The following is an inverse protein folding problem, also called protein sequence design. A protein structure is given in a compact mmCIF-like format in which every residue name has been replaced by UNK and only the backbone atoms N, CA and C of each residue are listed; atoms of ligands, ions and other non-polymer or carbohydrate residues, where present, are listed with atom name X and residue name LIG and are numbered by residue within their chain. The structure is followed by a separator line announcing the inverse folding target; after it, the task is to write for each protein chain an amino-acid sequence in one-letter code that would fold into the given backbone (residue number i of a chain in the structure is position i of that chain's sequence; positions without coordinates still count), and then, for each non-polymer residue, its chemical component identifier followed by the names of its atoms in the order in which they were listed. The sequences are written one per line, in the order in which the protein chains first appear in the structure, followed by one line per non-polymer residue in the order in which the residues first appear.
data_IF_325390533976
#
_entry.id   IF_325390533976
#
_cell.length_a   1.000
_cell.length_b   1.000
_cell.length_c   1.000
_cell.angle_alpha   90.00
_cell.angle_beta   90.00
_cell.angle_gamma   90.00
#
_symmetry.space_group_name_H-M   'P 1'
#
loop_
_entity.id
_entity.type
_entity.pdbx_description
1 polymer ?
#
# COMPACT_ATOMS: atom_id res chain seq x y z
N UNK A 1 -3.91 -5.21 17.40
CA UNK A 1 -4.25 -4.68 16.53
C UNK A 1 -4.68 -2.98 16.15
N UNK A 2 -3.84 -2.07 16.16
CA UNK A 2 -4.05 -0.80 16.50
C UNK A 2 -4.83 -0.36 15.56
N UNK A 3 -5.39 -0.57 14.52
CA UNK A 3 -6.16 -0.05 13.30
C UNK A 3 -7.84 -0.54 13.95
N UNK A 4 -8.74 0.45 14.26
CA UNK A 4 -10.41 0.26 14.69
C UNK A 4 -11.12 0.08 13.59
N UNK A 5 -10.19 0.39 12.07
CA UNK A 5 -11.19 -0.16 10.60
C UNK A 5 -10.14 -0.29 10.08
N UNK A 6 -9.54 -1.73 9.49
CA UNK A 6 -8.36 -1.67 8.38
C UNK A 6 -9.23 -1.36 7.44
N UNK A 7 -8.16 -2.00 6.19
CA UNK A 7 -8.42 -1.71 4.64
C UNK A 7 -8.28 -3.24 4.53
N UNK A 8 -9.38 -3.65 3.89
CA UNK A 8 -9.50 -5.45 3.29
C UNK A 8 -8.47 -5.44 2.89
N UNK A 9 -7.32 -6.67 3.11
CA UNK A 9 -6.37 -7.39 2.38
C UNK A 9 -6.47 -7.87 1.00
N UNK A 10 -7.42 -8.10 0.82
CA UNK A 10 -8.01 -9.15 -0.60
C UNK A 10 -8.08 -7.78 -1.45
N UNK A 11 -8.96 -6.68 -1.28
CA UNK A 11 -8.95 -5.44 -2.28
C UNK A 11 -7.29 -4.53 -2.03
N UNK A 12 -6.63 -4.50 -1.35
CA UNK A 12 -5.12 -4.16 -1.18
C UNK A 12 -4.63 -4.86 -1.90
N UNK A 13 -4.60 -6.32 -2.31
CA UNK A 13 -3.56 -7.25 -2.76
C UNK A 13 -4.36 -6.95 -4.59
N UNK A 14 -5.28 -7.00 -4.90
CA UNK A 14 -6.02 -6.82 -6.31
C UNK A 14 -5.70 -5.36 -6.27
N UNK A 15 -5.39 -4.27 -5.53
CA UNK A 15 -4.90 -2.69 -6.05
C UNK A 15 -3.61 -2.95 -6.21
N UNK A 16 -3.18 -3.72 -5.78
CA UNK A 16 -1.49 -3.67 -5.86
C UNK A 16 -0.98 -4.41 -6.76
N UNK A 17 -1.88 -5.34 -7.53
CA UNK A 17 -1.46 -6.63 -8.42
C UNK A 17 -0.73 -7.48 -7.86
N UNK A 18 -1.34 -7.71 -6.98
CA UNK A 18 -0.35 -8.93 -5.78
C UNK A 18 -1.40 -10.29 -5.54
N UNK A 19 -2.47 -10.13 -6.04
CA UNK A 19 -2.96 -11.42 -5.96
C UNK A 19 -2.57 -12.95 -6.33
N UNK A 20 -2.06 -12.59 -7.39
CA UNK A 20 -1.02 -14.01 -8.20
C UNK A 20 -0.09 -14.30 -6.83
N UNK A 21 0.68 -13.36 -6.53
CA UNK A 21 1.87 -13.28 -5.43
C UNK A 21 1.35 -13.64 -3.94
N UNK A 22 0.14 -14.16 -3.75
CA UNK A 22 -0.77 -13.95 -2.40
C UNK A 22 -0.05 -14.81 -1.26
N UNK A 23 0.34 -16.26 -1.75
CA UNK A 23 0.73 -17.48 -1.38
C UNK A 23 2.27 -17.65 -1.86
N UNK A 24 3.02 -16.32 -2.44
CA UNK A 24 4.45 -16.23 -2.46
C UNK A 24 4.89 -15.98 -1.61
N UNK A 25 6.16 -16.18 -0.70
CA UNK A 25 7.05 -16.21 0.49
C UNK A 25 7.75 -14.96 -0.30
N UNK A 26 7.74 -13.65 0.69
CA UNK A 26 8.35 -12.46 0.71
C UNK A 26 9.71 -12.57 -0.22
N UNK A 27 10.63 -13.89 0.21
CA UNK A 27 12.02 -13.67 -0.29
C UNK A 27 11.93 -13.87 -1.67
N UNK A 28 10.74 -14.68 -2.14
CA UNK A 28 10.60 -15.29 -3.44
C UNK A 28 9.95 -14.00 -4.55
N UNK A 29 9.16 -13.24 -4.19
CA UNK A 29 8.84 -11.80 -4.56
C UNK A 29 10.19 -11.20 -5.23
N UNK A 30 9.56 -10.48 -6.22
CA UNK A 30 10.65 -9.39 -7.39
C UNK A 30 10.77 -8.34 -6.43
N UNK A 31 11.49 -7.57 -6.06
CA UNK A 31 11.76 -5.95 -5.83
C UNK A 31 10.73 -5.02 -5.76
N UNK A 32 9.91 -4.98 -7.11
CA UNK A 32 8.98 -4.28 -7.07
C UNK A 32 7.38 -5.07 -6.43
N UNK A 33 7.66 -6.18 -6.09
CA UNK A 33 6.58 -7.13 -5.18
C UNK A 33 6.46 -6.43 -3.70
N UNK A 34 8.18 -6.79 -3.40
CA UNK A 34 8.31 -6.83 -2.17
C UNK A 34 7.98 -5.02 -1.53
N UNK A 35 8.26 -4.00 -2.61
CA UNK A 35 7.96 -2.88 -2.58
C UNK A 35 6.29 -2.72 -2.56
N UNK A 36 5.62 -2.87 -2.99
CA UNK A 36 4.26 -2.98 -3.52
C UNK A 36 3.32 -3.45 -2.15
N UNK A 37 3.96 -4.86 -1.59
CA UNK A 37 4.13 -5.25 -0.47
C UNK A 37 3.83 -4.54 0.56
N UNK A 38 5.23 -3.78 0.40
CA UNK A 38 6.08 -2.74 2.32
C UNK A 38 4.66 -1.50 2.27
N UNK A 39 4.23 -1.30 0.95
CA UNK A 39 3.57 -0.09 0.75
C UNK A 39 1.89 -0.82 1.69
N UNK A 40 0.91 -1.95 0.77
CA UNK A 40 0.52 -2.59 1.23
C UNK A 40 -0.30 -2.85 3.35
N UNK A 41 1.20 -2.93 3.84
CA UNK A 41 1.39 -3.53 5.23
C UNK A 41 1.60 -1.54 5.58
N UNK A 42 1.70 -0.98 5.05
CA UNK A 42 1.68 0.62 5.71
C UNK A 42 0.13 0.87 5.95
N UNK A 43 -0.25 0.71 4.52
CA UNK A 43 -1.27 1.18 4.54
C UNK A 43 -3.21 0.44 5.30
N UNK A 44 -2.47 -0.84 5.64
CA UNK A 44 -3.64 -1.71 5.64
C UNK A 44 -4.20 -1.28 7.01
N UNK A 45 -3.55 -0.46 7.53
CA UNK A 45 -4.31 -0.07 8.96
C UNK A 45 -5.05 1.67 8.91
N UNK A 46 -5.43 1.35 7.89
CA UNK A 46 -6.23 2.88 7.61
C UNK A 46 -5.18 4.31 8.41
N UNK A 47 -4.13 4.56 8.28
CA UNK A 47 -3.68 5.82 8.80
C UNK A 47 -4.11 7.17 8.42
N UNK A 48 -4.28 7.65 9.09
CA UNK A 48 -5.07 9.10 9.46
C UNK A 48 -4.05 10.19 9.09
N UNK A 49 -2.97 9.55 8.91
CA UNK A 49 -1.74 10.62 8.66
C UNK A 49 -0.51 9.71 8.08
N UNK A 50 0.17 9.59 6.75
CA UNK A 50 1.11 9.08 6.36
C UNK A 50 2.31 10.05 6.05
N UNK A 51 3.33 10.48 7.05
CA UNK A 51 4.63 10.85 6.28
C UNK A 51 5.42 10.34 5.12
N UNK A 52 5.25 10.83 4.39
CA UNK A 52 6.38 10.40 2.88
C UNK A 52 7.06 11.27 2.94
N UNK A 53 7.90 11.40 3.83
CA UNK A 53 9.66 11.83 3.94
C UNK A 53 10.24 11.53 2.70
N UNK A 54 10.30 12.15 1.89
CA UNK A 54 11.08 11.76 0.21
C UNK A 54 10.66 10.33 0.19
N UNK A 55 9.60 10.42 -0.93
CA UNK A 55 9.02 9.23 -1.15
C UNK A 55 9.43 8.54 -2.80
N UNK A 56 10.40 9.51 -2.84
CA UNK A 56 10.93 8.59 -4.18
C UNK A 56 12.57 8.26 -3.96
N UNK A 57 13.45 8.82 -2.97
CA UNK A 57 14.41 7.97 -2.58
C UNK A 57 13.84 6.01 -2.23
N UNK A 58 14.31 5.74 -3.70
CA UNK A 58 14.06 4.50 -3.21
C UNK A 58 12.99 3.27 -3.76
N UNK A 59 11.67 4.16 -3.97
CA UNK A 59 10.38 3.62 -5.13
C UNK A 59 10.55 4.07 -5.87
N UNK A 60 10.05 3.13 -7.23
CA UNK A 60 9.60 3.21 -8.84
C UNK A 60 8.70 4.50 -8.69
N UNK A 61 8.70 5.08 -9.76
CA UNK A 61 7.56 6.25 -10.09
C UNK A 61 6.33 5.64 -10.30
N UNK A 62 5.94 4.25 -10.43
CA UNK A 62 4.63 3.64 -10.43
C UNK A 62 4.44 3.10 -9.03
N UNK A 63 5.27 3.09 -7.81
CA UNK A 63 4.58 2.78 -6.54
C UNK A 63 4.23 3.85 -5.61
N UNK A 64 4.92 5.05 -6.59
CA UNK A 64 4.33 6.68 -5.88
C UNK A 64 2.67 7.07 -6.39
N UNK A 65 2.62 6.32 -7.66
CA UNK A 65 1.48 6.88 -8.41
C UNK A 65 0.53 5.77 -7.53
N UNK A 66 0.27 4.77 -7.16
CA UNK A 66 -0.45 3.90 -6.72
C UNK A 66 -0.47 4.22 -5.37
N UNK A 67 0.62 4.63 -4.63
CA UNK A 67 -0.11 5.45 -3.07
C UNK A 67 -0.58 6.58 -3.94
N UNK A 68 -0.26 7.74 -4.25
CA UNK A 68 -1.72 8.53 -4.40
C UNK A 68 -2.60 7.94 -4.52
N UNK A 69 -3.27 6.83 -5.74
CA UNK A 69 -4.39 7.18 -5.85
C UNK A 69 -5.07 6.49 -4.81
N UNK A 70 -4.19 5.59 -3.66
CA UNK A 70 -4.98 4.88 -2.28
C UNK A 70 -5.36 5.86 -1.71
N UNK A 71 -4.18 6.86 -1.67
CA UNK A 71 -4.08 7.92 -0.70
C UNK A 71 -5.76 8.76 -1.28
N UNK A 72 -6.13 9.23 -2.75
CA UNK A 72 -7.30 10.15 -2.73
C UNK A 72 -7.99 8.99 -2.81
N UNK A 73 -8.62 7.94 -3.05
CA UNK A 73 -9.20 6.92 -2.86
C UNK A 73 -9.49 6.89 -1.14
N UNK A 74 -9.38 6.93 -0.79
CA UNK A 74 -8.86 7.20 0.94
C UNK A 74 -9.66 8.31 1.88
N UNK A 75 -8.92 9.40 0.76
CA UNK A 75 -9.78 10.99 0.98
C UNK A 75 -10.56 11.19 0.54
N UNK A 76 -11.44 10.09 -0.31
CA UNK A 76 -12.75 10.53 -1.22
C UNK A 76 -13.93 9.36 0.56
N UNK A 77 -13.56 8.96 0.95
CA UNK A 77 -13.97 7.93 1.80
C UNK A 77 -13.91 9.01 3.38
N UNK A 78 -13.41 9.90 3.26
CA UNK A 78 -13.32 10.77 4.67
C UNK A 78 -12.37 10.97 5.67
N UNK A 79 -11.02 10.20 5.06
CA UNK A 79 -9.55 10.44 5.87
C UNK A 79 -8.83 11.45 5.64
N UNK A 80 -8.64 12.12 5.94
CA UNK A 80 -7.66 13.60 6.11
C UNK A 80 -6.09 13.28 5.65
N UNK A 81 -6.07 14.39 4.76
CA UNK A 81 -4.02 13.56 4.59
C UNK A 81 -3.17 15.17 4.85
#
# INVERSE_FOLDING_TARGET
SYAANPLDPQWLLDTLGLTDSARTTYRRLSGGQQQRLALACAVVGRPELVFLDEPTAGMDAHARIVVWELIDALRRDGVTV
#
